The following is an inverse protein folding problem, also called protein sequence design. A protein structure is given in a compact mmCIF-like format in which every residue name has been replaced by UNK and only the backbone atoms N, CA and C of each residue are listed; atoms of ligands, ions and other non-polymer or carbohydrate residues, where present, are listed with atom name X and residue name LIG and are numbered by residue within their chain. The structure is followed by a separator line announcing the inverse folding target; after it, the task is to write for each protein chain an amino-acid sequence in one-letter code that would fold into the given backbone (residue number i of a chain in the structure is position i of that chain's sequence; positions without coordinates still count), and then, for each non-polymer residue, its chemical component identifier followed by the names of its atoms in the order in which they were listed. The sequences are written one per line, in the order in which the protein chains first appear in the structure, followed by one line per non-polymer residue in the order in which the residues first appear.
data_IF_287948629032
#
_entry.id   IF_287948629032
#
_cell.length_a   1.000
_cell.length_b   1.000
_cell.length_c   1.000
_cell.angle_alpha   90.00
_cell.angle_beta   90.00
_cell.angle_gamma   90.00
#
_symmetry.space_group_name_H-M   'P 1'
#
loop_
_entity.id
_entity.type
_entity.pdbx_description
1 polymer ?
#
# COMPACT_ATOMS: atom_id res chain seq x y z
N UNK A 1 17.36 3.70 -4.18
CA UNK A 1 15.61 4.21 -4.47
C UNK A 1 16.01 5.53 -5.54
N UNK A 2 16.66 6.51 -5.51
CA UNK A 2 16.55 7.72 -6.63
C UNK A 2 17.53 7.00 -7.79
N UNK A 3 18.06 6.07 -8.19
CA UNK A 3 18.83 5.90 -9.12
C UNK A 3 18.01 4.67 -9.98
N UNK A 4 16.56 4.89 -9.96
CA UNK A 4 16.35 4.45 -11.23
C UNK A 4 15.63 5.59 -12.03
N UNK A 5 15.49 7.00 -11.27
CA UNK A 5 14.98 8.34 -12.01
C UNK A 5 16.13 8.77 -12.76
N UNK A 6 17.25 8.10 -12.91
CA UNK A 6 18.17 8.61 -13.50
C UNK A 6 18.45 7.56 -14.62
N UNK A 7 17.22 7.01 -14.74
CA UNK A 7 17.75 6.05 -16.20
C UNK A 7 17.10 6.48 -17.26
N UNK A 8 18.25 6.58 -18.87
CA UNK A 8 17.93 7.11 -19.92
C UNK A 8 16.46 7.16 -20.43
N UNK A 9 15.86 5.49 -20.56
CA UNK A 9 14.95 4.88 -20.48
C UNK A 9 13.69 5.73 -19.89
N UNK A 10 13.76 5.91 -18.83
CA UNK A 10 12.62 6.71 -18.29
C UNK A 10 12.71 8.15 -18.53
N UNK A 11 13.93 8.80 -19.04
CA UNK A 11 13.72 10.40 -19.04
C UNK A 11 13.92 10.65 -20.66
N UNK A 12 13.25 9.39 -22.04
CA UNK A 12 13.21 9.67 -22.85
C UNK A 12 11.53 9.30 -23.07
N UNK A 13 10.88 10.15 -24.48
CA UNK A 13 9.20 9.93 -24.97
C UNK A 13 9.39 8.31 -25.04
N UNK A 14 8.58 8.20 -24.09
CA UNK A 14 8.00 6.38 -24.64
C UNK A 14 6.85 6.25 -25.62
N UNK A 15 6.35 5.60 -26.76
CA UNK A 15 5.93 5.30 -27.24
C UNK A 15 4.37 4.74 -26.55
N UNK A 16 4.81 3.66 -25.80
CA UNK A 16 3.97 3.23 -24.88
C UNK A 16 2.68 3.49 -24.00
N UNK A 17 3.19 4.94 -23.20
CA UNK A 17 2.69 6.20 -23.23
C UNK A 17 2.33 7.82 -23.83
N UNK A 18 2.06 7.34 -24.96
CA UNK A 18 1.39 8.11 -25.62
C UNK A 18 2.85 9.41 -25.88
N UNK A 19 3.96 8.88 -25.93
CA UNK A 19 5.14 9.45 -26.08
C UNK A 19 5.44 10.25 -24.84
N UNK A 20 5.32 10.32 -23.33
CA UNK A 20 5.00 10.91 -22.12
C UNK A 20 6.49 10.35 -21.94
N UNK A 21 7.26 11.72 -21.46
CA UNK A 21 8.76 11.25 -20.35
C UNK A 21 8.00 10.76 -19.05
N UNK A 22 8.18 9.97 -18.63
CA UNK A 22 7.66 8.91 -17.72
C UNK A 22 7.98 9.69 -16.06
N UNK A 23 9.30 9.41 -16.44
CA UNK A 23 10.53 10.03 -15.04
C UNK A 23 9.55 11.50 -14.44
N UNK A 24 9.67 12.50 -15.53
CA UNK A 24 8.32 13.93 -14.77
C UNK A 24 7.55 13.66 -13.86
N UNK A 25 6.42 12.60 -13.97
CA UNK A 25 5.39 11.79 -13.47
C UNK A 25 6.28 11.01 -12.10
N UNK A 26 6.97 10.48 -12.14
CA UNK A 26 7.52 9.11 -11.16
C UNK A 26 8.13 10.49 -10.05
N UNK A 27 8.93 11.07 -10.50
CA UNK A 27 9.82 12.19 -9.66
C UNK A 27 9.24 13.05 -9.44
N UNK A 28 7.90 13.41 -9.90
CA UNK A 28 6.96 14.56 -8.95
C UNK A 28 6.33 13.54 -7.93
N UNK A 29 5.99 12.12 -8.53
CA UNK A 29 5.04 11.56 -7.31
C UNK A 29 5.98 11.56 -6.15
N UNK A 30 7.25 10.85 -6.22
CA UNK A 30 8.55 10.52 -5.32
C UNK A 30 8.62 11.40 -4.03
N UNK A 31 8.54 12.98 -4.32
CA UNK A 31 8.37 14.37 -3.76
C UNK A 31 7.40 14.25 -2.56
N UNK A 32 6.46 13.67 -2.95
CA UNK A 32 4.76 13.72 -2.32
C UNK A 32 4.81 12.73 -1.49
N UNK A 33 5.67 11.55 -1.39
CA UNK A 33 5.20 10.53 -0.53
C UNK A 33 5.33 11.01 0.98
N UNK A 34 4.89 10.49 2.17
CA UNK A 34 4.89 10.91 3.07
C UNK A 34 5.91 9.40 3.71
N UNK A 35 6.78 10.70 4.42
CA UNK A 35 8.35 9.93 4.76
C UNK A 35 8.01 9.64 6.78
N UNK A 36 6.40 9.91 7.12
CA UNK A 36 6.07 9.52 7.92
C UNK A 36 5.50 8.50 8.61
N UNK A 37 5.27 7.91 7.55
CA UNK A 37 4.41 6.76 7.34
C UNK A 37 5.03 5.22 8.01
N UNK A 38 4.86 4.76 9.00
CA UNK A 38 5.41 3.50 9.31
C UNK A 38 4.59 2.25 9.38
N UNK A 39 5.33 1.10 8.93
CA UNK A 39 4.82 -0.36 8.76
C UNK A 39 4.87 -0.87 9.86
N UNK A 40 4.06 -1.50 9.88
CA UNK A 40 3.63 -2.49 11.36
C UNK A 40 4.22 -3.89 11.08
N UNK A 41 4.53 -4.98 12.60
CA UNK A 41 5.45 -5.88 12.20
C UNK A 41 5.15 -7.00 11.33
N UNK A 42 3.45 -7.19 11.33
CA UNK A 42 2.99 -7.92 10.76
C UNK A 42 2.13 -7.89 9.16
N UNK A 43 2.67 -7.19 8.38
CA UNK A 43 2.28 -6.83 7.37
C UNK A 43 1.76 -7.85 6.32
N UNK A 44 2.38 -9.00 6.25
CA UNK A 44 1.84 -10.22 5.47
C UNK A 44 0.28 -10.66 5.81
N UNK A 45 0.35 -10.64 6.77
CA UNK A 45 -0.89 -10.78 7.51
C UNK A 45 -2.32 -9.89 7.27
N UNK A 46 -1.52 -8.66 7.48
CA UNK A 46 -2.30 -7.22 7.14
C UNK A 46 -2.96 -6.83 5.97
N UNK A 47 -1.90 -7.42 4.85
CA UNK A 47 -2.40 -7.30 3.09
C UNK A 47 -3.57 -8.91 3.02
N UNK A 48 -2.90 -9.97 3.64
CA UNK A 48 -4.00 -11.13 3.10
C UNK A 48 -5.13 -10.79 4.28
N UNK A 49 -5.54 -10.34 5.16
CA UNK A 49 -6.65 -9.86 5.67
C UNK A 49 -7.56 -8.65 4.75
N UNK A 50 -6.33 -7.92 4.64
CA UNK A 50 -7.23 -6.67 3.39
C UNK A 50 -7.55 -6.98 2.19
N UNK A 51 -6.78 -8.02 1.72
CA UNK A 51 -7.19 -8.57 0.21
C UNK A 51 -8.81 -9.50 0.61
N UNK A 52 -8.78 -10.32 1.64
CA UNK A 52 -10.40 -11.31 1.36
C UNK A 52 -11.20 -10.22 2.34
N UNK A 53 -11.50 -9.34 2.95
CA UNK A 53 -11.94 -8.29 3.07
C UNK A 53 -12.32 -7.31 2.05
N UNK A 54 -11.38 -6.81 1.07
CA UNK A 54 -11.82 -5.99 0.29
C UNK A 54 -12.66 -6.87 -0.64
N UNK A 55 -12.08 -8.07 -0.82
CA UNK A 55 -12.91 -9.09 -1.66
C UNK A 55 -14.59 -9.11 -1.42
N UNK A 56 -15.04 -9.63 -0.44
CA UNK A 56 -15.88 -9.73 0.92
C UNK A 56 -17.07 -8.22 0.29
N UNK A 57 -16.61 -7.33 0.48
CA UNK A 57 -16.86 -6.01 0.12
C UNK A 57 -17.81 -5.66 -1.23
N UNK A 58 -16.79 -5.70 -2.28
CA UNK A 58 -16.95 -6.01 -4.01
C UNK A 58 -17.81 -7.05 -3.93
N UNK A 59 -17.88 -8.56 -3.11
CA UNK A 59 -19.04 -9.49 -3.95
C UNK A 59 -20.22 -8.83 -2.88
N UNK A 60 -20.81 -7.95 -2.15
CA UNK A 60 -22.04 -7.96 -1.47
C UNK A 60 -21.72 -8.16 -0.10
N UNK A 61 -20.80 -8.96 0.46
CA UNK A 61 -20.57 -9.41 1.72
C UNK A 61 -20.20 -7.57 2.62
N UNK A 62 -21.01 -7.14 3.07
CA UNK A 62 -20.67 -5.86 3.93
C UNK A 62 -19.95 -4.89 3.34
N UNK A 63 -19.69 -3.89 3.90
CA UNK A 63 -18.67 -2.58 3.57
C UNK A 63 -17.58 -2.58 3.39
N UNK A 64 -16.64 -1.78 2.63
CA UNK A 64 -15.15 -1.41 2.98
C UNK A 64 -15.40 -1.27 4.25
N UNK A 65 -15.96 -0.14 4.94
CA UNK A 65 -15.45 0.34 6.42
C UNK A 65 -15.36 -1.08 7.24
N UNK A 66 -16.75 -2.10 7.29
CA UNK A 66 -16.54 -3.57 8.01
C UNK A 66 -15.70 -4.02 7.39
N UNK A 67 -14.82 -4.25 6.51
CA UNK A 67 -13.49 -4.66 6.22
C UNK A 67 -12.56 -4.00 6.98
N UNK A 68 -12.44 -3.16 7.06
CA UNK A 68 -11.15 -2.18 7.79
C UNK A 68 -11.30 -2.82 8.97
N UNK A 69 -12.72 -2.31 9.46
CA UNK A 69 -12.53 -2.62 10.68
C UNK A 69 -12.32 -3.90 10.89
N UNK A 70 -12.75 -5.04 10.43
CA UNK A 70 -12.26 -6.42 10.80
C UNK A 70 -10.41 -6.26 10.60
N UNK A 71 -10.08 -5.79 9.50
CA UNK A 71 -8.54 -5.70 10.00
C UNK A 71 -8.14 -4.92 10.63
N UNK A 72 -8.34 -4.17 11.53
CA UNK A 72 -8.11 -3.48 12.61
C UNK A 72 -8.16 -4.50 13.38
N UNK A 73 -9.11 -4.82 13.75
CA UNK A 73 -9.29 -6.27 15.05
C UNK A 73 -8.58 -7.49 14.97
N UNK A 74 -8.33 -8.03 13.53
CA UNK A 74 -7.88 -9.08 13.28
C UNK A 74 -5.96 -8.96 13.71
N UNK A 75 -5.67 -7.83 13.75
CA UNK A 75 -4.27 -7.06 13.60
C UNK A 75 -3.78 -6.69 15.11
N UNK A 76 -4.59 -6.72 15.79
CA UNK A 76 -4.76 -6.24 17.40
C UNK A 76 -4.80 -7.37 18.05
N UNK A 77 -5.56 -8.31 17.57
CA UNK A 77 -5.63 -9.83 17.70
C UNK A 77 -4.15 -10.59 17.81
N UNK A 78 -3.77 -10.57 16.40
CA UNK A 78 -2.48 -11.12 15.77
C UNK A 78 -1.36 -11.04 16.78
N UNK A 79 -1.16 -9.33 16.96
CA UNK A 79 0.29 -8.83 17.33
C UNK A 79 -0.24 -9.03 19.11
N UNK A 80 -0.81 -8.94 19.92
CA UNK A 80 -1.16 -9.24 20.99
C UNK A 80 -0.71 -10.59 21.42
N UNK A 81 -1.25 -12.03 20.42
CA UNK A 81 -1.26 -13.21 20.32
C UNK A 81 0.97 -13.72 20.48
N UNK A 82 1.01 -12.49 19.40
CA UNK A 82 2.77 -12.65 19.17
C UNK A 82 3.18 -11.94 20.40
N UNK A 83 2.80 -11.38 21.75
CA UNK A 83 3.26 -10.81 22.63
C UNK A 83 3.74 -9.36 22.82
N UNK A 84 2.76 -8.53 21.48
CA UNK A 84 2.78 -7.65 21.72
C UNK A 84 1.91 -6.43 22.71
N UNK A 85 2.31 -5.90 23.05
CA UNK A 85 1.31 -4.60 23.55
C UNK A 85 0.64 -3.43 23.00
N UNK A 86 -0.41 -3.85 22.42
CA UNK A 86 -1.30 -2.96 21.61
C UNK A 86 -2.32 -1.61 22.28
N UNK A 87 -2.09 -0.54 21.95
CA UNK A 87 -3.07 0.44 22.34
C UNK A 87 -4.31 0.31 21.10
N UNK A 88 -5.37 0.78 20.87
CA UNK A 88 -6.32 0.94 19.96
C UNK A 88 -6.88 2.26 19.86
#
# INVERSE_FOLDING_TARGET
MLSALSSPTLNSPQPFFGNQVINQVFSSSAKQVNVNFQWGPSMQQVYNDMGDQFANAVNGHGTLSDGLNAVQLSTVTYLKKQGFSVTT
#
